data_IF_775948115684
#
_entry.id   IF_775948115684
#
_cell.length_a   1.000
_cell.length_b   1.000
_cell.length_c   1.000
_cell.angle_alpha   90.00
_cell.angle_beta   90.00
_cell.angle_gamma   90.00
#
_symmetry.space_group_name_H-M   'P 1'
#
loop_
_entity.id
_entity.type
_entity.pdbx_description
1 polymer ?
#
# COMPACT_ATOMS: atom_id res chain seq x y z
N UNK A 1 5.34 13.15 -19.64
CA UNK A 1 5.77 12.84 -18.51
C UNK A 1 5.36 11.11 -18.14
N UNK A 2 6.41 10.34 -18.69
CA UNK A 2 6.61 8.54 -18.83
C UNK A 2 5.53 8.13 -17.56
N UNK A 3 4.26 7.32 -17.73
CA UNK A 3 4.02 7.08 -16.85
C UNK A 3 4.26 5.30 -16.59
N UNK A 4 5.38 5.38 -16.47
CA UNK A 4 6.17 3.54 -17.23
C UNK A 4 6.26 2.85 -15.55
N UNK A 5 6.35 3.58 -14.41
CA UNK A 5 6.51 2.64 -13.24
C UNK A 5 5.12 2.67 -11.87
N UNK A 6 4.47 3.17 -12.23
CA UNK A 6 3.13 2.91 -11.94
C UNK A 6 1.96 1.34 -12.06
N UNK A 7 1.87 0.69 -12.09
CA UNK A 7 0.67 0.04 -13.02
C UNK A 7 -0.88 0.28 -12.48
N UNK A 8 -1.41 0.38 -13.14
CA UNK A 8 -2.51 0.40 -12.98
C UNK A 8 -3.06 -1.04 -12.84
N UNK A 9 -3.38 -1.73 -11.26
CA UNK A 9 -3.49 -2.98 -11.12
C UNK A 9 -5.17 -3.37 -11.77
N UNK A 10 -6.10 -2.41 -10.72
CA UNK A 10 -7.54 -2.70 -11.03
C UNK A 10 -8.29 -1.37 -11.07
N UNK A 11 -9.14 -1.38 -11.57
CA UNK A 11 -10.29 -0.17 -10.93
C UNK A 11 -11.54 -0.69 -10.77
N UNK A 12 -12.14 -0.77 -9.66
CA UNK A 12 -13.33 -1.10 -9.55
C UNK A 12 -14.22 0.42 -9.43
N UNK A 13 -15.51 -0.14 -9.49
CA UNK A 13 -16.53 0.88 -9.68
C UNK A 13 -17.48 0.36 -8.64
N UNK A 14 -18.20 1.52 -8.00
CA UNK A 14 -18.80 1.09 -6.41
C UNK A 14 -20.17 2.23 -6.27
N UNK A 15 -21.15 2.35 -6.01
CA UNK A 15 -21.98 3.11 -5.99
C UNK A 15 -22.54 2.59 -4.04
N UNK A 16 -21.85 4.32 -3.42
CA UNK A 16 -22.33 4.47 -2.68
C UNK A 16 -22.69 5.86 -1.95
N UNK A 17 -24.18 5.76 -1.54
CA UNK A 17 -24.96 6.86 -1.06
C UNK A 17 -26.01 7.33 -2.68
N UNK A 18 -25.93 6.71 -3.56
CA UNK A 18 -26.48 6.79 -4.60
C UNK A 18 -25.22 7.67 -5.61
N UNK A 19 -23.98 7.82 -5.23
CA UNK A 19 -22.98 8.07 -6.01
C UNK A 19 -22.01 7.49 -6.52
N UNK A 20 -21.75 7.10 -8.07
CA UNK A 20 -20.70 6.38 -8.82
C UNK A 20 -19.57 6.79 -8.05
N UNK A 21 -18.70 6.09 -7.75
CA UNK A 21 -17.11 5.99 -7.39
C UNK A 21 -16.24 5.11 -7.77
N UNK A 22 -15.36 5.19 -8.75
CA UNK A 22 -14.37 4.72 -9.38
C UNK A 22 -13.29 4.49 -8.32
N UNK A 23 -13.31 3.87 -7.88
CA UNK A 23 -11.75 3.15 -6.87
C UNK A 23 -10.61 2.55 -7.85
N UNK A 24 -9.65 3.98 -7.97
CA UNK A 24 -8.29 3.03 -8.45
C UNK A 24 -7.34 2.41 -7.91
N UNK A 25 -7.12 1.29 -7.84
CA UNK A 25 -5.81 0.58 -7.44
C UNK A 25 -4.69 1.12 -8.24
N UNK A 26 -3.39 1.45 -8.04
CA UNK A 26 -2.43 1.62 -8.24
C UNK A 26 -1.03 1.04 -7.95
N UNK A 27 -0.26 0.00 -8.02
CA UNK A 27 1.13 -0.12 -7.29
C UNK A 27 2.09 0.38 -7.76
N UNK A 28 2.79 0.57 -6.75
CA UNK A 28 4.38 1.06 -6.95
C UNK A 28 4.61 0.41 -6.51
N UNK A 29 6.41 0.66 -6.76
CA UNK A 29 7.60 0.03 -6.11
C UNK A 29 7.90 0.59 -4.66
N UNK A 30 8.15 -0.36 -4.09
CA UNK A 30 8.74 0.60 -2.37
C UNK A 30 10.35 -0.18 -1.77
N UNK A 31 11.11 0.28 -1.17
CA UNK A 31 11.51 -0.64 -0.46
C UNK A 31 11.86 -0.93 1.02
N UNK A 32 11.78 -1.71 1.61
CA UNK A 32 11.68 -2.19 2.96
C UNK A 32 12.75 -1.52 3.66
N UNK A 33 12.86 -0.60 4.36
CA UNK A 33 13.53 0.59 5.25
C UNK A 33 13.78 -0.13 6.26
N UNK A 34 12.84 -0.64 7.12
CA UNK A 34 12.70 -0.75 8.42
C UNK A 34 11.91 -2.30 8.78
N UNK A 35 12.55 -2.76 9.78
CA UNK A 35 11.39 -4.20 10.15
C UNK A 35 11.51 -4.46 11.51
N UNK A 36 10.60 -4.45 12.25
CA UNK A 36 10.96 -4.70 14.05
C UNK A 36 9.94 -5.94 14.41
N UNK A 37 10.29 -6.67 15.34
CA UNK A 37 9.53 -7.61 15.43
C UNK A 37 8.20 -7.50 16.69
N UNK A 38 7.10 -7.88 16.24
CA UNK A 38 6.53 -7.49 17.37
C UNK A 38 5.68 -8.91 17.73
N UNK A 39 5.65 -9.36 18.30
CA UNK A 39 5.30 -10.54 18.55
C UNK A 39 4.76 -11.53 17.41
N UNK A 40 3.17 -11.45 16.96
CA UNK A 40 2.65 -12.38 16.26
C UNK A 40 2.41 -11.50 14.71
N UNK A 41 3.15 -10.39 14.92
CA UNK A 41 3.03 -9.35 13.63
C UNK A 41 4.72 -8.94 13.49
N UNK A 42 4.90 -7.81 12.72
CA UNK A 42 5.68 -6.88 11.91
C UNK A 42 5.36 -5.49 11.86
N UNK A 43 6.27 -4.11 12.59
CA UNK A 43 6.40 -3.10 12.30
C UNK A 43 7.49 -3.11 11.30
N UNK A 44 6.53 -2.78 10.00
CA UNK A 44 7.76 -2.43 8.86
C UNK A 44 7.06 -1.14 8.24
N UNK A 45 8.46 -0.17 7.71
CA UNK A 45 8.56 1.01 7.20
C UNK A 45 9.09 0.87 6.05
N UNK A 46 8.42 1.31 4.79
CA UNK A 46 8.87 1.46 3.29
C UNK A 46 9.06 2.77 2.61
N UNK A 47 9.85 2.97 1.98
CA UNK A 47 10.12 4.15 1.24
C UNK A 47 9.41 3.83 -0.32
N UNK A 48 9.02 4.51 -0.64
CA UNK A 48 7.97 4.86 -2.48
C UNK A 48 9.52 5.05 -3.13
N UNK A 49 10.03 4.47 -3.88
CA UNK A 49 11.02 4.45 -4.96
C UNK A 49 10.68 5.93 -5.64
N UNK A 50 9.30 6.16 -5.55
CA UNK A 50 9.29 7.29 -6.96
C UNK A 50 9.04 8.68 -5.82
N UNK A 51 8.55 8.91 -4.86
CA UNK A 51 8.20 10.05 -4.18
C UNK A 51 9.47 10.44 -2.97
N UNK A 52 10.34 8.68 -2.34
CA UNK A 52 10.83 8.82 -1.46
C UNK A 52 10.32 9.18 -0.23
N UNK A 53 8.85 8.81 -0.14
CA UNK A 53 8.06 9.39 1.10
C UNK A 53 8.30 7.69 1.67
N UNK A 54 8.07 8.03 2.97
CA UNK A 54 8.38 6.48 4.02
C UNK A 54 6.87 6.77 4.30
N UNK A 55 6.67 4.84 4.46
CA UNK A 55 5.43 4.68 5.31
C UNK A 55 5.21 3.67 6.10
N UNK A 56 4.24 3.68 7.42
CA UNK A 56 4.52 2.80 8.25
C UNK A 56 3.26 1.73 8.52
N UNK A 57 3.23 0.68 8.58
CA UNK A 57 2.86 -0.75 8.31
C UNK A 57 2.60 -1.06 9.93
N UNK A 58 1.79 -1.14 10.96
CA UNK A 58 1.78 -1.40 12.13
C UNK A 58 1.42 -3.18 12.24
N UNK A 59 0.85 -3.60 11.23
CA UNK A 59 0.57 -5.49 11.89
C UNK A 59 0.86 -5.76 10.12
N UNK A 60 1.71 -5.68 9.66
CA UNK A 60 2.35 -6.60 8.73
C UNK A 60 2.74 -8.20 9.27
N UNK A 61 1.46 -8.92 8.23
CA UNK A 61 1.50 -10.22 8.35
C UNK A 61 2.79 -11.23 8.24
N UNK A 62 3.14 -12.32 9.34
CA UNK A 62 4.17 -12.72 8.99
C UNK A 62 4.46 -14.23 8.09
N UNK A 63 3.81 -14.10 7.18
CA UNK A 63 3.53 -15.38 6.25
C UNK A 63 5.46 -15.76 5.62
N UNK A 64 5.50 -16.67 5.47
CA UNK A 64 6.63 -17.23 4.34
C UNK A 64 6.39 -16.72 2.61
N UNK A 65 7.50 -15.86 2.39
CA UNK A 65 8.60 -15.55 2.39
C UNK A 65 8.60 -14.18 3.14
N UNK A 66 9.60 -14.58 4.15
CA UNK A 66 9.82 -13.52 5.35
C UNK A 66 10.13 -11.88 5.02
N UNK A 67 9.40 -11.01 5.13
CA UNK A 67 10.21 -9.56 5.40
C UNK A 67 11.09 -9.07 5.25
N UNK A 68 12.14 -8.89 5.04
CA UNK A 68 13.54 -8.20 5.12
C UNK A 68 14.31 -6.67 4.65
N UNK A 69 14.62 -6.21 5.54
CA UNK A 69 15.29 -4.66 5.32
C UNK A 69 15.91 -4.66 4.22
N UNK A 70 15.62 -3.88 3.05
CA UNK A 70 16.08 -4.47 1.69
C UNK A 70 15.31 -4.63 0.69
N UNK A 71 14.52 -5.47 0.91
CA UNK A 71 13.40 -6.21 0.12
C UNK A 71 12.42 -5.48 -0.80
N UNK A 72 12.17 -5.49 -1.93
CA UNK A 72 11.34 -5.17 -2.72
C UNK A 72 9.93 -5.48 -2.85
N UNK A 73 9.03 -4.53 -2.38
CA UNK A 73 7.36 -5.06 -2.17
C UNK A 73 6.88 -3.80 -3.33
N UNK A 74 5.36 -3.63 -3.31
CA UNK A 74 4.48 -2.95 -3.87
C UNK A 74 3.60 -2.14 -2.80
N UNK A 75 3.68 -0.51 -3.19
CA UNK A 75 1.91 -0.15 -2.52
C UNK A 75 1.47 0.27 -3.58
N UNK A 76 0.15 -0.26 -3.01
CA UNK A 76 -0.99 0.27 -3.47
C UNK A 76 -2.00 1.06 -2.87
N UNK A 77 -2.34 2.30 -3.71
CA UNK A 77 -3.43 3.33 -3.23
C UNK A 77 -4.53 3.03 -3.30
N UNK A 78 -6.03 3.01 -2.65
CA UNK A 78 -7.19 2.72 -2.56
C UNK A 78 -7.93 3.94 -2.06
N UNK A 79 -8.47 4.95 -2.71
CA UNK A 79 -9.19 5.65 -2.89
C UNK A 79 -10.47 5.29 -1.35
N UNK A 80 -10.92 6.06 -0.63
CA UNK A 80 -11.36 6.08 0.42
C UNK A 80 -13.41 5.66 -0.07
N UNK A 81 -13.71 5.22 0.14
CA UNK A 81 -15.67 5.49 -0.23
C UNK A 81 -16.57 7.03 0.52
N UNK A 82 -15.64 7.34 1.59
CA UNK A 82 -16.15 8.85 1.51
C UNK A 82 -14.69 9.58 1.72
N UNK A 83 -14.47 10.97 1.85
CA UNK A 83 -13.96 12.01 1.99
C UNK A 83 -13.54 12.49 3.79
N UNK A 84 -12.32 11.83 4.20
CA UNK A 84 -12.26 12.36 5.35
C UNK A 84 -11.40 13.54 5.54
N UNK A 85 -11.24 14.63 6.42
CA UNK A 85 -10.34 15.53 6.79
C UNK A 85 -9.29 15.13 6.72
N UNK A 86 -8.60 15.76 5.61
CA UNK A 86 -6.58 14.87 5.80
C UNK A 86 -6.41 13.96 5.00
N UNK A 87 -7.43 12.60 5.30
CA UNK A 87 -7.28 11.47 4.82
C UNK A 87 -8.00 11.12 3.64
N UNK A 88 -6.72 10.86 2.10
CA UNK A 88 -7.71 10.91 1.00
C UNK A 88 -7.55 9.68 0.46
N UNK A 89 -6.15 8.68 0.79
CA UNK A 89 -6.13 7.30 0.61
C UNK A 89 -5.78 6.08 1.62
N UNK A 90 -6.34 5.17 1.37
CA UNK A 90 -5.67 3.79 2.39
C UNK A 90 -4.52 3.47 1.28
N UNK A 91 -3.45 3.35 2.08
CA UNK A 91 -1.89 2.67 1.29
C UNK A 91 -1.50 1.39 2.10
N UNK A 92 -1.59 0.21 0.76
CA UNK A 92 -1.83 -1.07 1.25
C UNK A 92 -0.38 -1.44 0.49
N UNK A 93 0.43 -2.36 1.30
CA UNK A 93 1.11 -3.05 1.68
C UNK A 93 1.03 -4.22 0.68
N UNK A 94 2.19 -4.72 -0.54
CA UNK A 94 1.87 -6.14 -1.02
C UNK A 94 2.80 -6.58 -1.28
N UNK A 95 3.30 -7.62 -1.76
CA UNK A 95 4.34 -8.28 -1.82
C UNK A 95 4.11 -8.60 -3.27
N UNK A 96 5.37 -9.36 -4.19
CA UNK A 96 6.01 -8.70 -5.49
C UNK A 96 4.63 -9.85 -6.29
N UNK A 97 4.37 -10.96 -6.13
CA UNK A 97 3.10 -11.94 -6.41
C UNK A 97 1.41 -11.16 -6.32
N UNK A 98 1.88 -9.29 -5.13
CA UNK A 98 0.34 -9.20 -5.35
C UNK A 98 -0.46 -9.68 -3.73
N UNK A 99 -0.44 -10.38 -3.45
CA UNK A 99 -0.76 -10.28 -1.90
C UNK A 99 -0.65 -9.27 -1.08
N UNK A 100 -1.81 -8.83 -0.01
CA UNK A 100 -1.86 -8.14 0.86
C UNK A 100 -1.27 -8.28 1.84
N UNK A 101 -0.20 -7.58 2.46
CA UNK A 101 0.36 -8.03 4.08
C UNK A 101 -0.15 -6.71 5.12
N UNK A 102 -0.03 -5.87 4.47
CA UNK A 102 -0.87 -4.55 5.59
C UNK A 102 -1.30 -3.58 4.99
N UNK A 103 -2.18 -2.98 5.73
CA UNK A 103 -2.65 -0.96 5.05
C UNK A 103 -2.83 -0.19 6.16
N UNK A 104 -2.19 1.29 5.94
CA UNK A 104 -2.44 2.20 6.52
C UNK A 104 -3.19 3.30 5.90
N UNK A 105 -3.34 4.30 6.74
CA UNK A 105 -4.13 5.58 6.43
C UNK A 105 -3.31 6.64 6.28
N UNK A 106 -3.00 7.93 5.96
CA UNK A 106 -2.17 8.45 6.03
C UNK A 106 -2.90 10.21 5.45
#
# INVERSE_FOLDING_TARGET
MDNKDADLIQTTETEIGGIKKKIEKIKRKCIVTHVAQAKAWRNVVVQDSRTNKKYFFGKVLNPPPEVNIGDELFIGYEDLPFELPGIKHKIILLTLDGFQLDWTMV
#
